data_IF_108410100251
#
_entry.id   IF_108410100251
#
_cell.length_a   1.000
_cell.length_b   1.000
_cell.length_c   1.000
_cell.angle_alpha   90.00
_cell.angle_beta   90.00
_cell.angle_gamma   90.00
#
_symmetry.space_group_name_H-M   'P 1'
#
loop_
_entity.id
_entity.type
_entity.pdbx_description
1 polymer ?
#
# COMPACT_ATOMS: atom_id res chain seq x y z
N UNK A 1 -59.32 -15.52 15.29
CA UNK A 1 -58.47 -14.66 16.54
C UNK A 1 -56.90 -14.90 17.00
N UNK A 2 -57.22 -16.18 18.01
CA UNK A 2 -55.98 -16.49 18.43
C UNK A 2 -54.62 -16.48 17.91
N UNK A 3 -54.97 -17.18 16.68
CA UNK A 3 -53.88 -17.44 15.50
C UNK A 3 -52.62 -15.79 15.14
N UNK A 4 -53.88 -15.10 14.78
CA UNK A 4 -53.26 -13.93 14.81
C UNK A 4 -52.51 -13.07 15.66
N UNK A 5 -52.48 -13.32 16.80
CA UNK A 5 -52.07 -12.78 18.38
C UNK A 5 -50.91 -13.73 18.42
N UNK A 6 -50.85 -14.99 18.43
CA UNK A 6 -49.48 -15.50 18.28
C UNK A 6 -48.34 -15.50 17.28
N UNK A 7 -48.67 -15.19 16.42
CA UNK A 7 -48.09 -14.35 15.33
C UNK A 7 -47.28 -12.92 15.69
N UNK A 8 -47.74 -12.05 15.76
CA UNK A 8 -47.68 -10.64 16.35
C UNK A 8 -46.68 -10.92 17.68
N UNK A 9 -46.72 -11.76 18.54
CA UNK A 9 -45.70 -12.10 19.72
C UNK A 9 -44.69 -12.77 19.34
N UNK A 10 -44.89 -13.66 18.48
CA UNK A 10 -43.68 -14.22 17.94
C UNK A 10 -42.14 -13.20 16.88
N UNK A 11 -43.22 -12.35 16.27
CA UNK A 11 -42.41 -11.25 15.60
C UNK A 11 -41.77 -10.16 16.31
N UNK A 12 -42.81 -9.89 17.21
CA UNK A 12 -42.04 -8.46 18.48
C UNK A 12 -41.27 -9.18 18.31
N UNK A 13 -40.87 -10.63 19.80
CA UNK A 13 -39.77 -11.54 20.02
C UNK A 13 -38.75 -11.28 18.89
N UNK A 14 -39.06 -12.06 17.42
CA UNK A 14 -38.07 -11.90 16.76
C UNK A 14 -37.28 -10.35 16.66
N UNK A 15 -38.04 -9.09 16.56
CA UNK A 15 -37.43 -7.83 16.06
C UNK A 15 -36.75 -7.61 17.64
N UNK A 16 -37.26 -8.12 18.67
CA UNK A 16 -36.64 -7.23 19.83
C UNK A 16 -35.12 -8.07 19.73
N UNK A 17 -35.14 -9.65 19.44
CA UNK A 17 -33.48 -10.15 19.40
C UNK A 17 -32.91 -9.78 18.15
N UNK A 18 -33.38 -9.17 16.59
CA UNK A 18 -32.55 -8.61 16.21
C UNK A 18 -32.21 -6.77 16.50
N UNK A 19 -32.86 -6.25 17.61
CA UNK A 19 -32.43 -4.97 18.05
C UNK A 19 -31.38 -5.08 18.96
N UNK A 20 -31.32 -6.84 19.89
CA UNK A 20 -30.33 -6.57 20.64
C UNK A 20 -28.64 -7.22 19.92
N UNK A 21 -29.31 -7.86 19.14
CA UNK A 21 -27.90 -8.06 18.22
C UNK A 21 -27.34 -6.79 17.37
N UNK A 22 -28.21 -5.95 17.20
CA UNK A 22 -27.48 -4.49 16.26
C UNK A 22 -26.71 -3.56 17.48
N UNK A 23 -27.91 -3.67 18.68
CA UNK A 23 -26.94 -3.11 19.61
C UNK A 23 -25.24 -3.60 19.47
N UNK A 24 -25.33 -4.73 20.42
CA UNK A 24 -24.27 -5.43 20.72
C UNK A 24 -23.09 -5.54 19.40
N UNK A 25 -23.53 -5.44 18.12
CA UNK A 25 -22.57 -5.24 17.12
C UNK A 25 -22.43 -3.73 17.20
N UNK A 26 -22.57 -2.74 17.55
CA UNK A 26 -22.31 -0.96 17.65
C UNK A 26 -21.55 -0.83 18.66
N UNK A 27 -21.90 -1.83 19.89
CA UNK A 27 -20.69 -1.65 20.75
C UNK A 27 -19.10 -2.53 20.54
N UNK A 28 -19.21 -3.51 19.94
CA UNK A 28 -18.46 -4.14 19.60
C UNK A 28 -17.80 -3.41 18.36
N UNK A 29 -18.10 -2.76 17.09
CA UNK A 29 -16.96 -1.63 16.60
C UNK A 29 -17.04 -0.65 17.44
N UNK A 30 -17.58 0.14 18.59
CA UNK A 30 -17.15 1.40 19.27
C UNK A 30 -15.73 0.88 20.05
N UNK A 31 -15.51 -0.66 20.50
CA UNK A 31 -14.39 -0.66 21.29
C UNK A 31 -13.41 -1.24 20.01
N UNK A 32 -13.56 -1.82 18.64
CA UNK A 32 -12.73 -1.72 17.58
C UNK A 32 -12.12 -0.22 16.99
N UNK A 33 -12.99 0.49 17.33
CA UNK A 33 -12.93 1.80 16.55
C UNK A 33 -11.87 3.02 17.96
N UNK A 34 -12.36 2.28 19.18
CA UNK A 34 -11.44 2.96 20.15
C UNK A 34 -9.92 2.29 19.91
N UNK A 35 -9.63 1.19 19.31
CA UNK A 35 -8.22 0.58 19.52
C UNK A 35 -7.44 0.96 18.38
N UNK A 36 -8.22 2.31 17.32
CA UNK A 36 -7.45 2.33 16.24
C UNK A 36 -7.56 4.12 16.85
N UNK A 37 -8.63 4.15 16.95
CA UNK A 37 -8.74 6.43 17.30
C UNK A 37 -8.47 7.05 18.17
N UNK A 38 -8.84 6.23 19.86
CA UNK A 38 -8.22 6.19 20.85
C UNK A 38 -7.10 7.53 21.11
N UNK A 39 -7.69 8.67 21.90
CA UNK A 39 -6.24 9.60 22.12
C UNK A 39 -4.86 9.03 22.54
N UNK A 40 -4.84 8.26 23.34
CA UNK A 40 -4.13 7.70 23.80
C UNK A 40 -3.32 6.19 23.44
N UNK A 41 -3.93 6.21 21.98
CA UNK A 41 -3.34 4.98 21.38
C UNK A 41 -2.11 5.03 20.78
N UNK A 42 -1.26 4.12 20.69
CA UNK A 42 -0.10 3.78 19.68
C UNK A 42 -0.25 3.63 18.44
N UNK A 43 -1.59 3.71 18.27
CA UNK A 43 -2.31 3.19 16.72
C UNK A 43 -2.75 4.25 16.18
N UNK A 44 -2.77 5.65 16.49
CA UNK A 44 -3.55 6.71 15.87
C UNK A 44 -2.72 7.57 14.73
N UNK A 45 -1.89 6.54 13.64
CA UNK A 45 -0.86 7.00 13.00
C UNK A 45 -1.05 6.45 11.70
N UNK A 46 -2.50 6.04 11.48
CA UNK A 46 -2.63 5.88 10.04
C UNK A 46 -2.37 7.02 8.86
N UNK A 47 -2.38 8.82 9.66
CA UNK A 47 -1.71 10.17 8.95
C UNK A 47 0.02 9.47 8.85
N UNK A 48 0.12 9.25 9.66
CA UNK A 48 1.91 9.10 9.60
C UNK A 48 2.04 7.65 8.64
N UNK A 49 1.79 7.18 8.83
CA UNK A 49 2.01 5.81 8.12
C UNK A 49 1.28 6.09 6.46
N UNK A 50 0.74 7.10 5.83
CA UNK A 50 0.45 7.67 4.57
C UNK A 50 1.93 8.11 4.35
N UNK A 51 1.92 9.22 5.31
CA UNK A 51 3.02 10.41 5.27
C UNK A 51 4.46 9.54 5.03
N UNK A 52 4.94 8.34 5.66
CA UNK A 52 5.99 7.61 5.98
C UNK A 52 5.76 6.72 4.27
N UNK A 53 5.00 6.23 3.58
CA UNK A 53 4.71 5.52 2.55
C UNK A 53 4.91 6.60 1.49
N UNK A 54 4.07 7.65 1.32
CA UNK A 54 4.79 8.88 0.78
C UNK A 54 5.82 9.48 0.58
N UNK A 55 7.11 8.80 1.98
CA UNK A 55 8.22 9.56 1.93
C UNK A 55 9.11 8.05 1.40
N UNK A 56 9.15 6.90 1.41
CA UNK A 56 9.69 5.87 0.67
C UNK A 56 9.12 6.06 -0.80
N UNK A 57 7.67 6.60 -1.12
CA UNK A 57 7.50 6.25 -2.62
C UNK A 57 8.98 7.36 -3.14
N UNK A 58 8.65 9.14 -2.58
CA UNK A 58 9.29 9.81 -3.07
C UNK A 58 11.05 9.58 -3.03
N UNK A 59 11.51 8.69 -2.13
CA UNK A 59 12.70 8.66 -1.84
C UNK A 59 13.86 7.74 -3.04
N UNK A 60 12.37 6.76 -2.58
CA UNK A 60 12.87 5.76 -3.93
C UNK A 60 12.63 6.06 -5.60
N UNK A 61 11.56 7.49 -6.00
CA UNK A 61 12.13 7.82 -6.92
C UNK A 61 12.68 8.32 -7.28
N UNK A 62 13.54 9.60 -6.13
CA UNK A 62 14.90 9.76 -6.21
C UNK A 62 15.88 8.87 -6.70
N UNK A 63 16.01 8.04 -5.57
CA UNK A 63 17.14 7.44 -6.12
C UNK A 63 17.00 6.52 -7.59
N UNK A 64 15.97 5.72 -8.01
CA UNK A 64 16.04 5.46 -9.41
C UNK A 64 16.27 6.55 -10.69
N UNK A 65 15.63 7.76 -10.59
CA UNK A 65 16.55 9.04 -10.77
C UNK A 65 17.95 9.47 -11.15
N UNK A 66 18.46 9.03 -10.00
CA UNK A 66 19.79 9.27 -9.79
C UNK A 66 20.29 8.26 -10.76
N UNK A 67 20.39 6.61 -10.59
CA UNK A 67 20.68 5.34 -10.85
C UNK A 67 20.34 5.93 -12.80
N UNK A 68 19.58 6.31 -13.12
CA UNK A 68 19.18 6.61 -14.86
C UNK A 68 20.10 8.03 -14.99
N UNK A 69 20.26 8.47 -14.38
CA UNK A 69 21.22 9.71 -14.68
C UNK A 69 22.74 9.49 -14.60
N UNK A 70 23.28 8.27 -13.81
CA UNK A 70 24.26 7.70 -13.64
C UNK A 70 24.86 7.23 -14.76
N UNK A 71 23.48 6.10 -15.27
CA UNK A 71 23.96 5.09 -16.14
C UNK A 71 24.08 5.84 -17.65
N UNK A 72 23.18 7.75 -17.97
CA UNK A 72 23.08 8.50 -18.90
C UNK A 72 24.72 8.90 -18.65
N UNK A 73 25.38 9.29 -17.93
CA UNK A 73 26.46 9.50 -17.85
C UNK A 73 27.85 8.57 -18.21
N UNK A 74 27.75 7.08 -17.70
CA UNK A 74 28.30 6.40 -18.09
C UNK A 74 28.44 5.89 -19.51
N UNK A 75 26.87 6.17 -20.25
CA UNK A 75 26.94 6.37 -21.74
C UNK A 75 27.90 6.64 -22.18
N UNK A 76 27.84 8.14 -22.36
CA UNK A 76 28.59 9.49 -22.57
C UNK A 76 30.07 9.39 -22.55
N UNK A 77 30.53 8.82 -21.41
CA UNK A 77 31.86 8.63 -21.45
C UNK A 77 32.09 7.26 -21.97
N UNK A 78 31.40 6.35 -21.99
CA UNK A 78 31.61 5.32 -23.05
C UNK A 78 31.65 5.29 -24.34
N UNK A 79 31.13 6.19 -24.85
CA UNK A 79 30.92 6.74 -26.37
C UNK A 79 32.13 7.59 -26.66
N UNK A 80 32.89 8.54 -25.56
CA UNK A 80 34.00 9.04 -26.19
C UNK A 80 34.93 8.60 -25.96
N UNK A 81 34.57 7.07 -24.86
CA UNK A 81 35.91 6.32 -25.30
C UNK A 81 36.38 5.09 -25.74
N UNK A 82 35.03 4.85 -26.72
CA UNK A 82 34.94 4.10 -27.98
C UNK A 82 35.65 4.77 -29.42
N UNK A 83 35.16 6.78 -29.34
CA UNK A 83 35.97 7.25 -30.51
C UNK A 83 37.47 7.35 -30.42
N UNK A 84 37.89 7.17 -29.16
CA UNK A 84 38.81 8.08 -28.42
C UNK A 84 40.05 6.98 -28.61
N UNK A 85 39.52 5.63 -28.31
CA UNK A 85 40.70 4.54 -27.93
C UNK A 85 39.77 2.96 -28.17
N UNK A 86 39.09 3.27 -29.42
CA UNK A 86 38.24 1.72 -30.08
C UNK A 86 39.29 1.10 -30.15
N UNK A 87 39.56 0.17 -30.10
CA UNK A 87 40.26 -1.11 -30.68
C UNK A 87 39.22 -2.09 -31.40
N UNK A 88 39.61 -2.67 -32.69
CA UNK A 88 38.72 -4.17 -32.94
C UNK A 88 38.79 -4.96 -31.88
N UNK A 89 39.44 -4.95 -31.06
CA UNK A 89 39.24 -6.20 -29.64
C UNK A 89 38.35 -5.27 -28.53
N UNK A 90 38.69 -4.26 -28.64
CA UNK A 90 37.25 -3.37 -27.54
C UNK A 90 36.08 -3.08 -28.01
N UNK A 91 35.98 -3.00 -29.22
CA UNK A 91 34.37 -2.42 -29.64
C UNK A 91 33.75 -3.38 -28.93
N UNK A 92 33.62 -4.66 -28.92
CA UNK A 92 32.30 -5.75 -28.37
C UNK A 92 32.31 -5.46 -26.86
N UNK A 93 33.17 -4.77 -26.40
CA UNK A 93 33.33 -4.81 -24.78
C UNK A 93 32.21 -3.47 -24.54
N UNK A 94 32.77 -2.35 -25.63
CA UNK A 94 31.67 -1.11 -25.69
C UNK A 94 29.99 -1.82 -26.07
N UNK A 95 30.28 -2.76 -26.69
CA UNK A 95 28.41 -3.20 -27.39
C UNK A 95 27.73 -3.78 -26.27
N UNK A 96 28.68 -4.04 -25.46
CA UNK A 96 28.39 -5.25 -23.66
C UNK A 96 27.65 -4.60 -22.87
N UNK A 97 28.49 -2.85 -22.92
CA UNK A 97 28.65 -2.14 -21.95
C UNK A 97 27.06 -1.02 -22.12
N UNK A 98 26.88 -0.98 -23.58
CA UNK A 98 25.47 -0.05 -23.57
C UNK A 98 24.56 -1.00 -23.83
N UNK A 99 24.80 -2.50 -23.69
CA UNK A 99 23.63 -3.48 -23.76
C UNK A 99 23.12 -3.32 -22.08
N UNK A 100 23.83 -3.52 -21.34
CA UNK A 100 23.75 -3.46 -19.65
C UNK A 100 22.88 -2.45 -19.67
N UNK A 101 24.06 -0.90 -19.95
CA UNK A 101 22.60 0.34 -19.49
C UNK A 101 21.47 0.04 -20.13
N UNK A 102 21.40 -0.48 -21.41
CA UNK A 102 19.94 -0.61 -21.61
C UNK A 102 19.12 -1.31 -20.56
N UNK A 103 19.22 -2.40 -20.27
CA UNK A 103 18.89 -3.25 -19.31
C UNK A 103 18.59 -2.45 -18.17
N UNK A 104 19.38 -1.48 -17.01
CA UNK A 104 19.13 -0.78 -15.91
C UNK A 104 18.06 0.22 -16.46
N UNK A 105 17.98 1.36 -17.86
CA UNK A 105 17.12 1.93 -17.87
C UNK A 105 15.87 1.03 -17.90
N UNK A 106 15.77 -0.09 -18.48
CA UNK A 106 14.31 -0.71 -19.08
C UNK A 106 14.02 -1.15 -17.53
N UNK A 107 15.21 -1.72 -16.44
CA UNK A 107 14.89 -1.94 -15.32
C UNK A 107 14.14 -1.05 -14.55
N UNK A 108 14.35 0.33 -14.27
CA UNK A 108 14.54 1.60 -13.70
C UNK A 108 12.96 1.70 -14.04
N UNK A 109 12.89 1.81 -15.32
CA UNK A 109 11.12 1.97 -16.28
C UNK A 109 10.33 1.50 -15.53
N UNK A 110 10.70 -0.53 -15.44
CA UNK A 110 9.45 -0.82 -14.87
C UNK A 110 9.38 -0.62 -13.16
N UNK A 111 10.15 -0.03 -12.38
CA UNK A 111 10.29 0.27 -10.84
C UNK A 111 9.22 1.32 -10.74
N UNK A 112 9.06 2.13 -12.00
CA UNK A 112 7.91 3.34 -12.19
C UNK A 112 6.34 2.48 -11.35
N UNK A 113 6.18 1.53 -12.06
CA UNK A 113 5.31 0.69 -11.48
C UNK A 113 4.92 0.63 -9.95
N UNK A 114 5.89 -0.05 -9.49
CA UNK A 114 5.63 -0.05 -8.13
C UNK A 114 5.67 1.45 -7.09
N UNK A 115 5.84 2.46 -7.72
CA UNK A 115 5.69 4.21 -7.29
C UNK A 115 4.20 4.26 -7.63
N UNK A 116 3.47 4.06 -8.82
CA UNK A 116 2.17 4.00 -8.73
C UNK A 116 1.46 3.03 -7.99
N UNK A 117 2.08 1.67 -7.45
CA UNK A 117 0.85 1.04 -6.81
C UNK A 117 1.08 1.37 -5.30
N UNK A 118 2.37 2.20 -4.82
CA UNK A 118 2.08 2.80 -3.76
C UNK A 118 1.20 4.02 -3.72
N UNK A 119 1.38 4.74 -4.69
CA UNK A 119 0.25 5.97 -4.82
C UNK A 119 -0.83 5.28 -4.57
N UNK A 120 -1.34 4.71 -4.79
CA UNK A 120 -3.13 3.57 -5.02
C UNK A 120 -2.93 2.90 -3.88
N UNK A 121 -2.14 2.62 -2.79
CA UNK A 121 -2.08 2.10 -1.28
C UNK A 121 -2.44 3.25 -0.86
N UNK A 122 -1.74 4.39 -0.47
CA UNK A 122 -1.82 5.35 0.69
C UNK A 122 -3.30 6.29 0.02
N UNK A 123 -3.71 6.42 -1.44
CA UNK A 123 -4.97 6.82 -1.70
C UNK A 123 -6.24 5.77 -0.51
N UNK A 124 -6.02 3.79 -0.71
CA UNK A 124 -6.36 3.41 0.09
C UNK A 124 -6.51 3.89 1.55
N UNK A 125 -5.36 3.96 1.98
CA UNK A 125 -5.01 4.12 3.86
C UNK A 125 -5.85 5.54 4.22
N UNK A 126 -5.40 6.69 2.91
CA UNK A 126 -6.33 7.97 3.42
C UNK A 126 -8.27 7.52 3.43
N UNK A 127 -8.57 6.70 2.22
CA UNK A 127 -10.22 6.58 2.66
C UNK A 127 -10.60 6.03 3.86
N UNK A 128 -9.53 4.66 3.98
CA UNK A 128 -9.74 4.06 5.29
C UNK A 128 -9.93 4.97 6.72
N UNK A 129 -8.68 5.72 6.62
CA UNK A 129 -8.70 7.52 7.39
C UNK A 129 -10.00 8.14 7.77
N UNK A 130 -10.35 8.55 6.62
CA UNK A 130 -11.34 9.47 6.17
C UNK A 130 -12.79 8.53 6.85
N UNK A 131 -13.21 7.60 6.31
CA UNK A 131 -13.99 6.16 7.07
C UNK A 131 -14.34 6.23 8.88
N UNK A 132 -13.06 6.28 9.34
CA UNK A 132 -12.91 5.76 10.62
C UNK A 132 -13.43 7.00 11.41
N UNK A 133 -12.76 8.56 10.93
CA UNK A 133 -12.67 9.81 11.17
C UNK A 133 -14.43 10.00 11.06
N UNK A 134 -14.92 9.77 9.91
CA UNK A 134 -17.07 9.61 9.95
C UNK A 134 -17.34 8.72 11.12
N UNK A 135 -16.80 7.71 11.70
CA UNK A 135 -17.49 6.51 12.47
C UNK A 135 -17.34 7.51 13.91
N UNK A 136 -15.95 8.06 14.15
CA UNK A 136 -15.59 8.74 15.16
C UNK A 136 -16.59 10.12 15.18
N UNK A 137 -17.23 10.34 14.65
CA UNK A 137 -18.15 11.56 14.40
C UNK A 137 -19.28 10.91 14.88
N UNK A 138 -20.07 9.85 14.31
CA UNK A 138 -21.36 9.55 14.64
C UNK A 138 -21.04 8.85 16.07
N UNK A 139 -19.76 8.25 16.42
CA UNK A 139 -19.51 7.74 17.76
C UNK A 139 -19.95 8.65 19.15
N UNK A 140 -19.08 9.34 18.77
CA UNK A 140 -18.69 11.02 19.71
C UNK A 140 -17.28 10.52 19.95
N UNK A 141 -16.56 11.78 20.10
CA UNK A 141 -15.03 11.41 20.74
C UNK A 141 -15.55 11.87 22.20
N UNK A 142 -15.98 11.63 23.31
CA UNK A 142 -16.15 11.10 24.62
C UNK A 142 -16.25 10.10 24.43
N UNK A 143 -17.36 9.65 24.07
CA UNK A 143 -17.75 8.28 23.96
C UNK A 143 -16.25 7.18 23.60
N UNK A 144 -15.77 6.81 22.97
CA UNK A 144 -14.23 6.95 22.44
C UNK A 144 -13.31 6.58 23.51
N UNK A 145 -13.21 8.54 23.73
CA UNK A 145 -11.91 7.94 24.88
C UNK A 145 -12.32 8.14 26.13
N UNK A 146 -13.95 7.46 26.75
CA UNK A 146 -14.12 6.87 27.93
C UNK A 146 -14.02 5.14 27.71
N UNK A 147 -13.75 4.66 26.52
CA UNK A 147 -13.57 3.36 26.39
C UNK A 147 -12.25 2.77 26.57
N UNK A 148 -12.41 1.63 27.43
CA UNK A 148 -10.59 0.95 27.52
C UNK A 148 -9.85 1.21 26.46
N UNK A 149 -8.90 1.29 26.63
CA UNK A 149 -7.69 0.84 25.51
C UNK A 149 -7.16 -0.56 25.41
N UNK A 150 -7.99 -1.34 24.79
CA UNK A 150 -7.91 -2.72 24.52
C UNK A 150 -6.31 -2.81 23.69
N UNK A 151 -5.33 -3.12 24.07
CA UNK A 151 -3.96 -3.36 23.21
C UNK A 151 -4.24 -3.96 22.54
N UNK A 152 -4.10 -3.57 20.68
CA UNK A 152 -3.91 -4.61 19.82
C UNK A 152 -3.42 -5.25 19.56
N UNK A 153 -3.59 -6.58 19.28
CA UNK A 153 -1.94 -7.79 18.90
C UNK A 153 -1.20 -7.37 18.27
N UNK A 154 -1.63 -5.98 17.41
CA UNK A 154 -0.43 -5.78 16.59
C UNK A 154 0.51 -4.83 17.05
N UNK A 155 0.19 -4.50 18.43
CA UNK A 155 1.07 -3.75 19.35
C UNK A 155 2.26 -4.13 19.65
N UNK A 156 2.43 -5.40 19.69
CA UNK A 156 3.51 -6.45 19.82
C UNK A 156 4.12 -6.62 18.42
N UNK A 157 5.23 -5.57 18.49
CA UNK A 157 6.38 -5.94 17.25
C UNK A 157 6.69 -6.97 16.68
N UNK A 158 5.93 -8.40 15.93
CA UNK A 158 6.36 -9.19 15.71
C UNK A 158 7.17 -8.41 14.54
N UNK A 159 8.51 -8.36 14.08
CA UNK A 159 9.12 -8.06 12.85
C UNK A 159 8.51 -9.19 11.63
N UNK A 160 7.99 -8.37 10.92
CA UNK A 160 7.22 -8.18 9.98
C UNK A 160 8.04 -9.06 8.95
N UNK A 161 8.03 -10.56 8.84
CA UNK A 161 9.03 -10.75 7.67
C UNK A 161 8.93 -10.50 6.36
N UNK A 162 9.85 -9.48 6.07
CA UNK A 162 9.99 -8.21 4.75
C UNK A 162 10.24 -9.62 3.26
N UNK A 163 9.80 -10.71 3.51
CA UNK A 163 9.91 -11.82 2.35
C UNK A 163 8.54 -11.42 1.89
N UNK A 164 8.92 -10.56 1.27
CA UNK A 164 8.07 -10.31 0.20
C UNK A 164 7.68 -11.27 -0.66
N UNK A 165 6.10 -12.12 -1.18
CA UNK A 165 6.07 -13.68 -2.44
C UNK A 165 6.81 -12.22 -3.76
N UNK A 166 7.36 -13.15 -4.12
CA UNK A 166 7.67 -12.77 -5.32
C UNK A 166 6.37 -13.32 -5.84
N UNK A 167 5.89 -11.84 -6.65
CA UNK A 167 4.69 -11.94 -8.06
C UNK A 167 5.10 -13.07 -9.00
N UNK A 168 4.08 -14.22 -8.81
CA UNK A 168 3.88 -14.87 -9.54
C UNK A 168 2.69 -14.58 -10.75
N UNK A 169 3.64 -14.17 -12.01
CA UNK A 169 2.90 -14.22 -13.61
C UNK A 169 2.24 -12.94 -13.43
N UNK A 170 2.13 -11.97 -12.73
CA UNK A 170 1.47 -10.70 -13.10
C UNK A 170 2.08 -9.39 -13.99
N UNK A 171 3.40 -9.88 -14.15
CA UNK A 171 3.86 -8.70 -14.86
C UNK A 171 3.92 -8.87 -16.13
N UNK A 172 3.69 -7.60 -17.05
CA UNK A 172 3.57 -7.67 -18.66
C UNK A 172 4.84 -8.39 -18.95
N UNK A 173 5.20 -9.40 -19.74
CA UNK A 173 5.83 -10.48 -19.89
C UNK A 173 6.81 -9.43 -21.71
N UNK A 174 8.14 -9.71 -21.60
CA UNK A 174 8.43 -9.27 -22.78
C UNK A 174 8.02 -9.67 -24.52
N UNK A 175 7.74 -11.02 -24.21
CA UNK A 175 6.82 -11.63 -24.88
C UNK A 175 5.58 -10.66 -25.54
N UNK A 176 5.10 -9.96 -24.19
CA UNK A 176 3.25 -9.30 -24.70
C UNK A 176 4.08 -7.60 -24.76
N UNK A 177 5.00 -7.34 -24.91
CA UNK A 177 5.62 -5.87 -25.27
C UNK A 177 5.75 -6.06 -26.96
N UNK A 178 6.86 -7.08 -27.18
CA UNK A 178 7.26 -7.50 -28.23
C UNK A 178 5.68 -7.38 -29.38
N UNK A 179 5.08 -7.77 -29.04
CA UNK A 179 3.34 -7.99 -29.73
C UNK A 179 2.88 -6.69 -29.70
N UNK A 180 3.32 -5.49 -29.49
CA UNK A 180 2.72 -4.16 -29.27
C UNK A 180 3.56 -3.75 -30.54
N UNK A 181 4.78 -3.75 -30.90
CA UNK A 181 5.45 -3.18 -32.02
C UNK A 181 5.87 -3.74 -33.35
N UNK A 182 5.10 -5.14 -33.73
CA UNK A 182 4.88 -5.91 -34.35
C UNK A 182 3.64 -5.33 -35.54
#
# INVERSE_FOLDING_TARGET
MVHSSDKLASQHEALKSEVIKLFQAVQDIKVELAAVKHPDSEMNHFSSVADQLNEIANETEKASNAIMQATEAISEVGDQLKDLMGSDAALPMFDVMSIQMNTIFEACGFHDITGQRISKIIKIVNLIEGTLNSLVTVVGEDGISALPLTKSPLAEGDDIPMEGPALEGGGVSQADIDKLFD
#
